data_IF_788951528479
#
_entry.id   IF_788951528479
#
_cell.length_a   1.000
_cell.length_b   1.000
_cell.length_c   1.000
_cell.angle_alpha   90.00
_cell.angle_beta   90.00
_cell.angle_gamma   90.00
#
_symmetry.space_group_name_H-M   'P 1'
#
loop_
_entity.id
_entity.type
_entity.pdbx_description
1 polymer ?
#
# COMPACT_ATOMS: atom_id res chain seq x y z
N UNK A 1 -13.72 7.17 -25.16
CA UNK A 1 -13.41 6.23 -23.86
C UNK A 1 -11.57 6.63 -24.68
N UNK A 2 -10.62 6.46 -24.73
CA UNK A 2 -9.69 6.64 -24.76
C UNK A 2 -8.66 5.54 -24.12
N UNK A 3 -8.88 4.26 -25.13
CA UNK A 3 -8.31 2.64 -24.69
C UNK A 3 -6.94 2.94 -24.48
N UNK A 4 -6.25 3.65 -25.39
CA UNK A 4 -4.91 3.93 -25.38
C UNK A 4 -4.20 3.86 -24.20
N UNK A 5 -4.80 4.69 -22.98
CA UNK A 5 -4.15 5.00 -21.76
C UNK A 5 -4.95 4.44 -20.65
N UNK A 6 -5.52 3.44 -20.78
CA UNK A 6 -6.20 2.39 -19.54
C UNK A 6 -5.45 0.91 -20.05
N UNK A 7 -4.61 0.15 -18.81
CA UNK A 7 -4.18 -0.73 -18.89
C UNK A 7 -5.24 -1.92 -19.57
N UNK A 8 -4.87 -2.71 -19.92
CA UNK A 8 -5.89 -3.47 -20.58
C UNK A 8 -6.86 -4.96 -20.04
N UNK A 9 -5.88 -5.26 -18.88
CA UNK A 9 -6.78 -5.99 -17.43
C UNK A 9 -8.00 -4.76 -17.13
N UNK A 10 -8.12 -3.34 -16.62
CA UNK A 10 -8.64 -2.75 -16.18
C UNK A 10 -10.06 -2.49 -17.49
N UNK A 11 -9.86 -2.72 -18.71
CA UNK A 11 -10.50 -2.67 -19.99
C UNK A 11 -11.05 -3.33 -19.75
N UNK A 12 -10.69 -4.66 -19.73
CA UNK A 12 -11.51 -5.94 -19.32
C UNK A 12 -12.33 -6.18 -17.68
N UNK A 13 -11.53 -5.40 -17.44
CA UNK A 13 -12.59 -5.25 -16.07
C UNK A 13 -14.05 -4.47 -16.62
N UNK A 14 -13.84 -3.40 -16.96
CA UNK A 14 -14.90 -2.60 -17.67
C UNK A 14 -16.31 -3.05 -18.29
N UNK A 15 -15.31 -4.08 -19.67
CA UNK A 15 -16.13 -4.96 -20.25
C UNK A 15 -16.79 -5.61 -19.53
N UNK A 16 -16.63 -6.43 -18.72
CA UNK A 16 -17.22 -7.18 -17.81
C UNK A 16 -18.27 -6.67 -16.87
N UNK A 17 -17.92 -5.50 -16.16
CA UNK A 17 -18.56 -4.39 -15.57
C UNK A 17 -20.04 -4.72 -16.18
N UNK A 18 -20.05 -3.86 -17.88
CA UNK A 18 -21.20 -3.40 -18.67
C UNK A 18 -21.66 -4.83 -18.98
N UNK A 19 -21.35 -6.06 -19.31
CA UNK A 19 -21.81 -7.22 -19.78
C UNK A 19 -22.86 -8.00 -18.29
N UNK A 20 -21.62 -8.02 -17.79
CA UNK A 20 -22.67 -8.85 -16.05
C UNK A 20 -22.62 -8.21 -15.03
N UNK A 21 -22.26 -6.83 -14.52
CA UNK A 21 -22.80 -5.94 -13.85
C UNK A 21 -21.70 -6.12 -12.45
N UNK A 22 -22.03 -6.05 -11.21
CA UNK A 22 -20.80 -6.56 -10.20
C UNK A 22 -20.47 -7.60 -10.08
N UNK A 23 -21.58 -8.29 -9.93
CA UNK A 23 -21.89 -10.11 -9.79
C UNK A 23 -20.65 -10.77 -10.67
N UNK A 24 -20.77 -10.28 -12.04
CA UNK A 24 -19.80 -10.72 -12.85
C UNK A 24 -18.29 -10.23 -12.86
N UNK A 25 -18.14 -9.22 -12.37
CA UNK A 25 -17.07 -7.92 -12.22
C UNK A 25 -16.26 -8.70 -10.93
N UNK A 26 -16.80 -9.17 -9.46
CA UNK A 26 -16.28 -9.55 -8.47
C UNK A 26 -16.15 -10.77 -8.72
N UNK A 27 -16.81 -11.79 -9.58
CA UNK A 27 -16.70 -12.61 -9.32
C UNK A 27 -15.18 -13.01 -10.21
N UNK A 28 -14.78 -12.25 -11.31
CA UNK A 28 -13.89 -12.09 -11.78
C UNK A 28 -12.18 -11.64 -11.41
N UNK A 29 -12.67 -10.51 -10.81
CA UNK A 29 -11.79 -10.00 -9.83
C UNK A 29 -11.32 -11.31 -8.81
N UNK A 30 -11.76 -11.74 -8.35
CA UNK A 30 -11.53 -12.53 -7.16
C UNK A 30 -11.02 -14.35 -7.87
N UNK A 31 -10.88 -14.27 -8.99
CA UNK A 31 -10.64 -15.52 -9.88
C UNK A 31 -9.36 -15.07 -10.96
N UNK A 32 -8.89 -13.68 -10.71
CA UNK A 32 -7.77 -13.03 -10.81
C UNK A 32 -6.87 -12.23 -10.36
N UNK A 33 -7.53 -11.90 -9.16
CA UNK A 33 -6.32 -11.33 -8.36
C UNK A 33 -6.15 -9.92 -8.37
N UNK A 34 -7.62 -9.47 -8.98
CA UNK A 34 -7.91 -7.98 -9.28
C UNK A 34 -7.95 -7.02 -8.10
N UNK A 35 -6.89 -6.13 -7.74
CA UNK A 35 -8.03 -5.81 -6.66
C UNK A 35 -8.85 -4.06 -7.10
N UNK A 36 -8.73 -3.69 -5.49
CA UNK A 36 -9.68 -2.03 -5.81
C UNK A 36 -10.66 -1.96 -6.40
N UNK A 37 -11.59 -2.96 -6.32
CA UNK A 37 -13.08 -3.01 -6.68
C UNK A 37 -13.81 -2.62 -5.95
N UNK A 38 -14.83 -1.84 -5.47
CA UNK A 38 -15.52 -1.27 -4.90
C UNK A 38 -17.25 -1.78 -5.07
N UNK A 39 -17.44 -2.48 -4.17
CA UNK A 39 -19.18 -2.66 -4.42
C UNK A 39 -20.14 -1.75 -4.50
N UNK A 40 -20.82 -1.61 -5.21
CA UNK A 40 -21.79 -0.14 -5.27
C UNK A 40 -22.52 -0.42 -4.03
N UNK A 41 -22.85 0.70 -3.11
CA UNK A 41 -23.93 0.76 -1.93
C UNK A 41 -25.52 0.81 -2.09
N UNK A 42 -25.66 0.85 -3.52
CA UNK A 42 -27.33 0.22 -3.95
C UNK A 42 -27.37 -0.31 -5.28
N UNK A 43 -28.02 -0.34 -5.96
CA UNK A 43 -28.68 -1.24 -7.10
C UNK A 43 -28.13 -0.02 -8.32
N UNK A 44 -28.73 1.23 -7.57
CA UNK A 44 -28.89 2.60 -8.34
C UNK A 44 -27.43 3.41 -8.75
N UNK A 45 -26.40 2.87 -7.84
CA UNK A 45 -25.14 3.25 -8.48
C UNK A 45 -24.34 2.53 -8.99
N UNK A 46 -23.17 3.28 -9.26
CA UNK A 46 -22.16 2.31 -10.02
C UNK A 46 -21.37 1.95 -9.21
N UNK A 47 -20.56 0.71 -9.73
CA UNK A 47 -19.47 -0.19 -8.81
C UNK A 47 -18.14 0.88 -8.72
N UNK A 48 -17.31 1.49 -7.86
CA UNK A 48 -16.05 2.13 -7.89
C UNK A 48 -15.18 0.93 -8.03
N UNK A 49 -14.04 2.18 -8.28
CA UNK A 49 -12.44 1.26 -8.42
C UNK A 49 -11.34 2.04 -8.16
N UNK A 50 -10.32 1.63 -7.64
CA UNK A 50 -9.15 2.58 -7.28
C UNK A 50 -8.15 2.38 -8.31
N UNK A 51 -7.36 3.05 -8.74
CA UNK A 51 -6.74 3.06 -9.94
C UNK A 51 -5.83 3.84 -9.31
N UNK A 52 -4.09 3.35 -9.91
CA UNK A 52 -3.29 4.08 -10.30
C UNK A 52 -3.36 5.17 -11.74
N UNK A 53 -3.04 6.77 -11.22
CA UNK A 53 -3.14 7.28 -12.64
C UNK A 53 -1.85 7.68 -12.69
N UNK A 54 -1.17 7.88 -13.77
CA UNK A 54 0.02 8.82 -14.69
C UNK A 54 -0.53 9.81 -15.11
N UNK A 55 0.04 10.76 -14.33
CA UNK A 55 -0.10 12.17 -15.11
C UNK A 55 1.30 13.26 -15.61
N UNK A 56 0.78 14.05 -16.55
CA UNK A 56 1.33 15.47 -16.28
C UNK A 56 2.05 16.17 -15.07
N UNK A 57 3.40 16.55 -14.73
CA UNK A 57 3.81 17.23 -13.78
C UNK A 57 3.11 18.24 -13.41
N UNK A 58 2.72 18.81 -12.32
CA UNK A 58 1.41 19.49 -12.01
C UNK A 58 0.21 19.75 -12.51
N UNK A 59 0.21 18.29 -13.12
CA UNK A 59 -1.62 18.21 -13.03
C UNK A 59 -2.43 18.55 -12.31
N UNK A 60 -3.54 19.76 -12.54
CA UNK A 60 -4.37 19.93 -11.82
C UNK A 60 -5.92 18.95 -12.40
N UNK A 61 -6.43 18.70 -11.73
CA UNK A 61 -7.57 17.34 -12.28
C UNK A 61 -8.64 17.62 -11.27
N UNK A 62 -8.79 19.00 -10.53
CA UNK A 62 -9.97 19.75 -9.96
C UNK A 62 -10.98 19.92 -10.33
N UNK A 63 -11.38 19.62 -11.52
CA UNK A 63 -12.52 19.73 -12.38
C UNK A 63 -12.97 17.96 -12.54
N UNK A 64 -12.67 16.79 -12.19
CA UNK A 64 -12.97 15.80 -12.03
C UNK A 64 -14.01 15.92 -10.60
N UNK A 65 -15.18 16.38 -10.76
CA UNK A 65 -16.25 15.99 -9.55
C UNK A 65 -16.59 14.72 -9.22
N UNK A 66 -16.12 13.86 -9.71
CA UNK A 66 -16.81 12.74 -9.47
C UNK A 66 -15.31 11.88 -8.87
N UNK A 67 -14.35 11.84 -9.16
CA UNK A 67 -12.89 11.42 -9.03
C UNK A 67 -12.50 11.88 -7.44
N UNK A 68 -12.10 11.06 -6.60
CA UNK A 68 -11.46 11.29 -5.07
C UNK A 68 -10.02 10.70 -5.76
N UNK A 69 -9.06 11.55 -5.69
CA UNK A 69 -7.93 11.75 -6.15
C UNK A 69 -7.40 11.94 -4.33
N UNK A 70 -6.18 10.81 -4.33
CA UNK A 70 -5.64 11.54 -2.95
C UNK A 70 -4.58 12.16 -3.41
N UNK A 71 -4.22 13.04 -2.34
CA UNK A 71 -3.35 14.41 -2.69
C UNK A 71 -1.60 13.59 -2.40
N UNK A 72 -1.12 13.14 -3.96
CA UNK A 72 0.42 13.18 -3.37
C UNK A 72 0.68 12.44 -4.75
N UNK A 73 2.34 12.56 -4.94
CA UNK A 73 3.15 12.37 -6.23
C UNK A 73 2.98 13.53 -7.19
N UNK A 74 3.78 13.62 -7.51
CA UNK A 74 4.09 14.69 -8.82
C UNK A 74 3.56 14.24 -10.36
N UNK A 75 3.43 12.96 -10.68
CA UNK A 75 3.29 12.60 -11.62
C UNK A 75 2.54 11.03 -11.66
N UNK A 76 2.71 10.09 -10.68
CA UNK A 76 2.14 9.23 -10.23
C UNK A 76 1.10 9.60 -8.93
N UNK A 77 -0.92 9.25 -9.22
CA UNK A 77 -1.87 9.47 -8.04
C UNK A 77 -2.43 8.56 -8.01
N UNK A 78 -2.80 8.15 -6.95
CA UNK A 78 -3.74 7.25 -7.02
C UNK A 78 -5.46 7.92 -6.52
N UNK A 79 -6.89 7.40 -7.19
CA UNK A 79 -8.28 8.25 -7.65
C UNK A 79 -9.36 6.72 -7.24
N UNK A 80 -9.94 7.10 -6.91
CA UNK A 80 -11.20 6.15 -6.70
C UNK A 80 -12.11 6.98 -7.58
N UNK A 81 -12.90 6.28 -7.95
CA UNK A 81 -14.02 6.97 -9.18
C UNK A 81 -14.95 5.70 -9.30
N UNK A 82 -16.50 6.05 -9.32
CA UNK A 82 -17.09 5.23 -10.30
C UNK A 82 -17.10 4.44 -11.57
N UNK A 83 -17.05 3.46 -11.86
CA UNK A 83 -16.50 3.08 -13.14
C UNK A 83 -16.77 3.63 -14.23
N UNK A 84 -18.15 3.93 -14.11
CA UNK A 84 -18.70 4.89 -15.68
C UNK A 84 -18.06 5.70 -15.45
N UNK A 85 -17.10 6.66 -14.67
CA UNK A 85 -16.19 7.74 -14.89
C UNK A 85 -15.00 7.38 -15.31
N UNK A 86 -14.59 6.33 -15.65
CA UNK A 86 -13.68 5.97 -16.37
C UNK A 86 -13.05 6.88 -17.56
N UNK A 87 -14.16 6.40 -18.34
CA UNK A 87 -14.00 7.48 -20.14
C UNK A 87 -13.89 8.72 -19.60
N UNK A 88 -14.70 9.28 -19.31
CA UNK A 88 -14.27 11.30 -18.72
C UNK A 88 -12.95 11.21 -18.01
N UNK A 89 -12.20 9.91 -17.10
CA UNK A 89 -10.88 10.35 -16.88
C UNK A 89 -9.96 9.93 -17.90
N UNK A 90 -10.36 8.86 -18.38
CA UNK A 90 -9.40 8.48 -20.08
C UNK A 90 -9.14 9.81 -21.05
N UNK A 91 -10.08 10.51 -21.09
CA UNK A 91 -10.04 11.78 -21.93
C UNK A 91 -9.43 12.58 -21.55
N UNK A 92 -9.27 13.18 -20.34
CA UNK A 92 -8.65 14.51 -19.54
C UNK A 92 -7.09 14.55 -20.02
N UNK A 93 -7.11 15.29 -20.70
CA UNK A 93 -5.80 15.65 -21.27
C UNK A 93 -4.46 15.38 -20.19
N UNK A 94 -4.77 16.14 -18.92
CA UNK A 94 -3.79 15.90 -17.98
C UNK A 94 -3.05 14.27 -17.72
N UNK A 95 -4.33 13.10 -18.08
CA UNK A 95 -4.25 11.96 -17.90
C UNK A 95 -3.02 11.10 -18.78
N UNK A 96 -2.37 10.52 -18.43
CA UNK A 96 -1.44 10.25 -19.57
C UNK A 96 -1.45 8.47 -19.26
N UNK A 97 -1.62 8.03 -18.42
CA UNK A 97 -2.07 6.90 -18.30
C UNK A 97 -3.21 5.90 -16.87
N UNK A 98 -3.93 4.97 -16.89
CA UNK A 98 -4.93 4.75 -15.90
C UNK A 98 -4.44 3.28 -15.84
N UNK A 99 -3.75 2.50 -14.71
CA UNK A 99 -3.98 1.38 -14.40
C UNK A 99 -4.97 0.96 -12.72
N UNK A 100 -5.64 -0.27 -12.79
CA UNK A 100 -5.90 -0.96 -11.48
C UNK A 100 -4.84 -0.92 -10.24
N UNK A 101 -5.39 -1.37 -9.27
CA UNK A 101 -4.21 -1.35 -8.25
C UNK A 101 -4.25 -3.07 -8.56
N UNK A 102 -2.65 -3.67 -8.30
CA UNK A 102 -2.58 -5.30 -8.37
C UNK A 102 -2.41 -5.71 -7.11
N UNK A 103 -2.46 -6.73 -6.94
CA UNK A 103 -2.30 -7.35 -5.63
C UNK A 103 -0.63 -7.34 -5.27
N UNK A 104 -0.12 -7.26 -4.54
CA UNK A 104 1.32 -7.29 -4.33
C UNK A 104 1.34 -8.59 -3.41
N UNK A 105 2.26 -10.07 -4.04
CA UNK A 105 2.68 -11.10 -3.56
C UNK A 105 3.50 -10.72 -2.73
N UNK A 106 3.79 -11.20 -1.21
CA UNK A 106 4.48 -11.16 -0.24
C UNK A 106 5.85 -12.40 -0.52
N UNK A 107 7.06 -11.52 -0.83
CA UNK A 107 8.20 -12.11 -1.37
C UNK A 107 9.20 -12.49 -0.21
N UNK A 108 9.50 -13.26 0.84
CA UNK A 108 10.55 -13.07 1.48
C UNK A 108 11.16 -14.30 2.47
N UNK A 109 11.76 -15.24 2.07
CA UNK A 109 12.83 -16.34 2.76
C UNK A 109 14.34 -15.96 2.45
N UNK A 110 14.94 -15.91 3.92
CA UNK A 110 16.37 -15.79 4.27
C UNK A 110 16.83 -14.19 3.38
N UNK A 111 18.30 -13.57 3.69
CA UNK A 111 19.18 -13.84 5.15
C UNK A 111 19.82 -12.84 5.38
N UNK A 112 19.78 -12.75 6.32
CA UNK A 112 20.94 -11.73 7.11
C UNK A 112 22.30 -12.42 6.75
N UNK A 113 22.26 -13.53 6.96
CA UNK A 113 23.75 -14.28 7.03
C UNK A 113 24.37 -14.63 5.52
N UNK A 114 23.76 -14.37 4.43
CA UNK A 114 23.84 -14.66 3.23
C UNK A 114 24.80 -13.16 2.61
N UNK A 115 24.42 -11.98 3.40
CA UNK A 115 24.42 -10.14 2.99
C UNK A 115 26.08 -9.88 3.51
N UNK A 116 26.40 -10.63 4.51
CA UNK A 116 27.85 -10.28 5.08
C UNK A 116 27.62 -8.93 6.39
N UNK A 117 26.33 -9.06 6.99
CA UNK A 117 26.16 -8.26 7.46
C UNK A 117 27.14 -7.94 8.89
N UNK A 118 26.93 -8.97 9.41
CA UNK A 118 28.30 -8.91 10.69
C UNK A 118 29.12 -8.56 10.72
N UNK A 119 29.75 -9.23 9.03
CA UNK A 119 31.18 -8.53 9.14
C UNK A 119 31.35 -6.83 8.90
N UNK A 120 30.54 -6.55 8.00
CA UNK A 120 30.14 -5.32 7.55
C UNK A 120 30.00 -4.22 9.11
N UNK A 121 29.11 -4.65 9.87
CA UNK A 121 28.64 -3.58 10.92
C UNK A 121 29.79 -3.45 11.60
N UNK A 122 30.77 -4.85 11.92
CA UNK A 122 32.07 -4.58 12.72
C UNK A 122 33.12 -3.79 12.32
N UNK A 123 33.18 -3.72 11.13
CA UNK A 123 34.22 -2.48 10.28
C UNK A 123 34.01 -1.40 10.54
N UNK A 124 32.50 -0.74 10.01
CA UNK A 124 32.26 0.07 9.49
C UNK A 124 31.07 0.99 10.64
N UNK A 125 30.99 0.29 11.85
CA UNK A 125 30.24 1.05 12.97
C UNK A 125 29.39 2.18 12.82
N UNK A 126 28.60 2.06 11.44
CA UNK A 126 27.02 2.83 10.76
C UNK A 126 26.04 1.75 11.49
N UNK A 127 25.39 2.48 12.14
CA UNK A 127 24.20 2.19 13.32
C UNK A 127 22.97 2.83 12.26
N UNK A 128 23.04 3.68 11.37
CA UNK A 128 22.04 4.03 10.88
C UNK A 128 21.45 4.89 11.48
N UNK A 129 21.96 5.56 12.24
CA UNK A 129 21.31 7.06 13.63
C UNK A 129 21.16 8.39 12.75
N UNK A 130 19.98 8.46 12.45
CA UNK A 130 19.29 9.33 11.61
C UNK A 130 18.48 9.10 10.65
N UNK A 131 18.70 8.09 9.85
CA UNK A 131 18.12 7.69 8.80
C UNK A 131 16.50 7.00 9.60
N UNK A 132 15.51 7.30 8.44
CA UNK A 132 14.02 6.87 8.55
C UNK A 132 14.22 6.12 7.52
N UNK A 133 13.21 4.55 7.97
CA UNK A 133 12.73 3.84 7.17
C UNK A 133 11.44 3.54 6.63
N UNK A 134 10.87 3.69 5.67
CA UNK A 134 9.22 3.96 5.20
C UNK A 134 9.28 2.20 5.16
N UNK A 135 8.23 1.40 5.49
CA UNK A 135 7.67 -0.25 5.62
C UNK A 135 6.27 0.00 5.03
N UNK A 136 5.90 -0.43 3.74
CA UNK A 136 4.76 -0.17 3.51
C UNK A 136 4.36 -1.89 3.79
N UNK A 137 3.61 -2.59 4.39
CA UNK A 137 2.78 -4.12 4.44
C UNK A 137 1.62 -4.33 5.21
N UNK A 138 1.81 -5.43 6.00
CA UNK A 138 0.65 -5.47 6.76
C UNK A 138 0.63 -5.01 8.23
N UNK A 139 1.37 -4.24 8.60
CA UNK A 139 1.41 -3.57 9.57
C UNK A 139 2.78 -3.63 10.58
N UNK A 140 2.61 -3.39 11.96
CA UNK A 140 3.59 -3.91 12.54
C UNK A 140 2.77 -4.08 13.61
N UNK A 141 3.35 -4.98 14.52
CA UNK A 141 3.74 -5.43 16.12
C UNK A 141 4.38 -4.33 16.83
N UNK A 142 3.75 -3.14 17.39
CA UNK A 142 4.91 -1.95 17.93
C UNK A 142 4.57 -2.19 19.52
N UNK A 143 3.77 -3.56 20.01
CA UNK A 143 3.96 -3.25 21.10
C UNK A 143 5.19 -4.30 21.65
N UNK A 144 5.85 -5.04 20.41
CA UNK A 144 7.24 -6.02 20.57
C UNK A 144 8.18 -5.18 21.11
N UNK A 145 9.14 -5.96 21.87
CA UNK A 145 10.31 -5.16 22.92
C UNK A 145 11.29 -4.38 21.73
N UNK A 146 11.62 -5.26 20.82
CA UNK A 146 12.45 -4.71 19.64
C UNK A 146 12.08 -3.28 18.95
N UNK A 147 11.28 -3.02 19.18
CA UNK A 147 10.43 -1.56 18.45
C UNK A 147 10.06 -0.56 19.04
N UNK A 148 10.22 -0.48 20.38
CA UNK A 148 9.91 -0.07 21.81
C UNK A 148 11.08 1.56 21.69
N UNK A 149 10.08 2.67 21.21
CA UNK A 149 10.75 4.08 20.60
C UNK A 149 11.64 4.28 19.46
N UNK A 150 11.17 3.11 18.41
CA UNK A 150 11.73 3.20 16.97
C UNK A 150 10.87 3.04 16.44
N UNK A 151 9.61 3.27 16.24
CA UNK A 151 8.22 3.58 15.44
C UNK A 151 7.77 4.86 15.65
N UNK A 152 7.85 5.68 14.29
CA UNK A 152 8.13 7.11 14.52
C UNK A 152 6.28 7.42 14.32
N UNK A 153 5.77 6.80 13.58
CA UNK A 153 4.31 6.63 13.01
C UNK A 153 3.75 5.61 12.00
N UNK A 154 2.30 4.91 12.27
CA UNK A 154 2.36 3.95 11.88
C UNK A 154 0.68 4.91 10.91
N UNK A 155 0.59 4.47 9.78
CA UNK A 155 -0.73 5.07 8.80
C UNK A 155 -1.36 3.46 8.13
N UNK A 156 -2.62 3.58 9.11
CA UNK A 156 -3.05 1.93 9.53
C UNK A 156 -4.53 2.42 8.18
N UNK A 157 -4.06 1.53 6.94
CA UNK A 157 -5.44 1.90 5.92
C UNK A 157 -6.25 1.12 5.72
N UNK A 158 -6.41 0.55 7.07
CA UNK A 158 -7.44 -0.79 7.33
C UNK A 158 -8.42 0.02 8.33
N UNK A 159 -8.46 0.79 9.09
CA UNK A 159 -9.42 1.47 10.40
C UNK A 159 -9.76 2.76 9.42
N UNK A 160 -11.31 2.97 10.05
CA UNK A 160 -12.09 4.40 9.57
C UNK A 160 -11.23 4.85 10.27
N UNK A 161 -10.96 6.21 9.83
CA UNK A 161 -11.09 7.24 10.36
C UNK A 161 -10.34 8.49 9.37
N UNK A 162 -10.14 9.73 9.46
CA UNK A 162 -10.00 10.66 8.75
C UNK A 162 -8.29 10.58 7.90
N UNK A 163 -7.73 9.87 8.13
CA UNK A 163 -6.41 9.23 7.60
C UNK A 163 -5.41 10.06 7.48
N UNK A 164 -4.65 10.94 6.72
CA UNK A 164 -3.16 11.87 6.77
C UNK A 164 -3.39 13.18 5.31
N UNK A 165 -3.17 13.93 5.83
CA UNK A 165 -2.97 14.79 4.26
C UNK A 165 -3.07 14.13 2.73
N UNK A 166 -2.31 13.41 2.55
CA UNK A 166 -1.78 12.72 1.41
C UNK A 166 -3.21 11.09 1.10
N UNK A 167 -4.11 11.22 2.22
CA UNK A 167 -5.06 10.01 1.74
C UNK A 167 -5.95 10.22 2.53
N UNK A 168 -7.61 10.79 2.53
CA UNK A 168 -8.62 10.63 3.32
C UNK A 168 -9.16 9.17 3.97
N UNK A 169 -8.59 8.28 4.05
CA UNK A 169 -8.69 7.36 4.68
C UNK A 169 -7.95 6.89 5.67
N UNK A 170 -8.06 5.65 6.48
CA UNK A 170 -6.98 5.15 7.63
C UNK A 170 -7.22 5.68 8.47
N UNK A 171 -6.13 5.70 9.24
CA UNK A 171 -5.37 6.61 10.59
C UNK A 171 -4.33 6.41 10.51
N UNK A 172 -3.83 7.97 10.75
CA UNK A 172 -2.45 8.01 11.55
C UNK A 172 -2.42 8.11 12.88
N UNK A 173 -1.69 6.98 13.24
CA UNK A 173 -1.00 6.91 15.19
C UNK A 173 0.29 7.26 14.86
N UNK A 174 0.74 8.06 16.54
CA UNK A 174 2.05 8.35 16.41
C UNK A 174 1.86 8.67 18.02
N UNK A 175 3.47 8.61 18.18
CA UNK A 175 3.59 8.45 20.08
C UNK A 175 3.71 7.94 20.57
N UNK A 176 2.57 7.61 21.79
CA UNK A 176 2.09 6.63 22.33
C UNK A 176 1.23 5.35 21.50
N UNK A 177 0.36 6.53 20.68
CA UNK A 177 -0.75 5.45 19.71
C UNK A 177 -0.09 4.32 19.31
N UNK A 178 1.35 4.40 18.92
CA UNK A 178 1.47 3.46 17.76
C UNK A 178 1.05 2.26 18.15
N UNK A 179 0.81 1.80 19.07
CA UNK A 179 0.48 0.27 19.70
C UNK A 179 -1.06 0.28 19.42
N UNK A 180 -1.86 1.03 18.99
CA UNK A 180 -2.91 0.82 18.73
C UNK A 180 -3.39 0.31 17.48
N UNK A 181 -2.58 0.37 16.36
CA UNK A 181 -2.29 -0.82 15.18
C UNK A 181 -1.85 -1.63 15.85
N UNK A 182 -2.55 -2.67 15.03
CA UNK A 182 -1.75 -4.38 15.47
C UNK A 182 -1.98 -4.55 13.67
N UNK A 183 -0.72 -5.72 13.41
CA UNK A 183 -0.43 -6.93 12.49
C UNK A 183 -1.23 -7.93 12.88
N UNK A 184 -2.12 -7.94 11.86
CA UNK A 184 -2.76 -9.69 12.21
C UNK A 184 -2.68 -10.78 11.41
N UNK A 185 -1.34 -10.45 10.19
CA UNK A 185 -0.50 -11.30 9.37
C UNK A 185 0.17 -12.12 9.99
N UNK A 186 1.30 -10.42 10.64
CA UNK A 186 3.04 -10.85 10.76
C UNK A 186 4.12 -10.54 10.02
N UNK A 187 3.67 -10.49 8.45
CA UNK A 187 4.28 -10.07 7.74
C UNK A 187 5.46 -8.94 7.97
N UNK A 188 4.78 -8.12 8.05
CA UNK A 188 5.03 -6.70 7.88
C UNK A 188 6.18 -6.78 9.31
N UNK A 189 5.42 -6.92 10.66
CA UNK A 189 6.13 -7.15 11.81
C UNK A 189 7.63 -7.59 11.49
N UNK A 190 7.80 -8.89 10.43
CA UNK A 190 8.81 -9.81 10.48
C UNK A 190 9.86 -8.70 9.64
N UNK A 191 9.84 -8.03 8.57
CA UNK A 191 9.91 -6.91 7.64
C UNK A 191 10.50 -5.91 8.57
N UNK A 192 9.65 -5.29 9.18
CA UNK A 192 10.45 -4.27 10.09
C UNK A 192 11.45 -4.88 10.88
N UNK A 193 11.53 -6.03 11.52
CA UNK A 193 12.23 -6.75 12.00
C UNK A 193 13.85 -6.92 11.44
N UNK A 194 13.52 -7.08 10.34
CA UNK A 194 15.10 -7.64 9.29
C UNK A 194 15.61 -5.82 8.87
N UNK A 195 14.34 -5.06 8.99
CA UNK A 195 15.27 -3.31 8.67
C UNK A 195 15.70 -2.86 9.95
N UNK A 196 14.76 -2.79 11.39
CA UNK A 196 15.27 -2.08 12.18
C UNK A 196 14.99 -2.75 13.34
N UNK A 197 14.23 -3.81 13.56
CA UNK A 197 14.50 -4.82 14.72
C UNK A 197 16.09 -4.59 15.64
N UNK A 198 15.68 -4.50 16.96
CA UNK A 198 16.73 -4.37 18.02
C UNK A 198 17.58 -5.86 18.14
N UNK A 199 19.09 -5.52 17.78
CA UNK A 199 19.83 -6.74 17.79
C UNK A 199 20.00 -6.62 19.66
N UNK A 200 19.28 -7.65 19.94
CA UNK A 200 19.12 -8.47 21.16
C UNK A 200 20.97 -8.83 21.34
N UNK A 201 21.23 -7.81 22.26
CA UNK A 201 22.73 -8.60 22.48
C UNK A 201 22.80 -10.10 22.48
N UNK A 202 23.50 -10.89 22.03
CA UNK A 202 24.20 -11.92 21.15
C UNK A 202 23.99 -13.02 23.22
N UNK A 203 23.38 -13.07 23.87
CA UNK A 203 23.26 -13.95 24.76
C UNK A 203 24.00 -15.36 24.42
N UNK A 204 25.46 -15.10 24.75
CA UNK A 204 26.29 -16.42 24.85
C UNK A 204 25.61 -17.58 25.30
N UNK A 205 24.78 -18.44 24.76
CA UNK A 205 24.00 -19.56 25.16
C UNK A 205 25.14 -20.23 26.06
N UNK A 206 25.02 -20.56 27.25
CA UNK A 206 26.25 -21.30 28.19
C UNK A 206 26.13 -22.68 27.91
N UNK A 207 27.22 -22.71 26.75
CA UNK A 207 27.69 -23.70 26.62
C UNK A 207 27.34 -24.67 27.70
N UNK A 208 26.43 -25.96 27.71
CA UNK A 208 26.04 -27.08 28.33
C UNK A 208 27.43 -27.78 28.67
N UNK A 209 27.95 -27.33 29.83
CA UNK A 209 29.24 -29.05 29.91
C UNK A 209 28.32 -30.10 30.08
N UNK A 210 28.56 -31.08 29.23
CA UNK A 210 29.01 -32.64 29.15
C UNK A 210 27.78 -33.15 30.58
#
# INVERSE_FOLDING_TARGET
>A
MEYRKISPSLVRAYDTYLESGWEGLSSRADRQGLAGFIAPPDAAQSARVVVNLLCSENADLTDLIDVDIDEGGQRVRTATLPLDALERLSEHPHVEWISQDEHVELHLDVAAGKVGLPDYRTRTNISGKGVIIGIVDTGIDATHADFTGRVQRIWDQTVSGNGVPEGKYGREYTGSDVTKSQDTDGHGTQVAGVAAGAALPTAVLPTRRT
#
